data_IF_026770238520
#
_entry.id   IF_026770238520
#
_cell.length_a   1.000
_cell.length_b   1.000
_cell.length_c   1.000
_cell.angle_alpha   90.00
_cell.angle_beta   90.00
_cell.angle_gamma   90.00
#
_symmetry.space_group_name_H-M   'P 1'
#
loop_
_entity.id
_entity.type
_entity.pdbx_description
1 polymer ?
#
# COMPACT_ATOMS: atom_id res chain seq x y z
N UNK A 1 -13.60 -9.71 -9.13
CA UNK A 1 -12.03 -9.15 -10.32
C UNK A 1 -12.27 -9.53 -11.66
N UNK A 2 -12.55 -8.02 -12.29
CA UNK A 2 -12.45 -8.23 -13.28
C UNK A 2 -11.57 -8.81 -14.20
N UNK A 3 -11.34 -9.12 -15.53
CA UNK A 3 -10.32 -9.84 -16.16
C UNK A 3 -9.28 -8.52 -16.35
N UNK A 4 -9.69 -7.74 -16.26
CA UNK A 4 -8.50 -5.99 -16.32
C UNK A 4 -8.09 -5.69 -15.15
N UNK A 5 -8.56 -5.92 -14.00
CA UNK A 5 -7.75 -5.66 -12.59
C UNK A 5 -6.90 -6.67 -12.33
N UNK A 6 -7.14 -7.90 -13.27
CA UNK A 6 -6.20 -9.69 -13.09
C UNK A 6 -4.86 -8.73 -14.20
N UNK A 7 -4.91 -8.38 -14.96
CA UNK A 7 -4.16 -8.27 -16.23
C UNK A 7 -3.17 -6.66 -15.30
N UNK A 8 -3.93 -5.76 -14.85
CA UNK A 8 -3.20 -4.51 -13.98
C UNK A 8 -2.29 -5.00 -12.67
N UNK A 9 -3.25 -6.56 -12.02
CA UNK A 9 -2.76 -6.84 -11.30
C UNK A 9 -0.76 -7.27 -11.69
N UNK A 10 -1.22 -8.25 -12.65
CA UNK A 10 0.23 -8.80 -13.46
C UNK A 10 1.14 -8.24 -13.68
N UNK A 11 0.87 -7.43 -14.69
CA UNK A 11 1.61 -6.18 -15.28
C UNK A 11 2.60 -5.89 -13.89
N UNK A 12 1.80 -5.39 -12.98
CA UNK A 12 2.91 -4.48 -11.72
C UNK A 12 3.37 -5.66 -10.73
N UNK A 13 3.00 -6.63 -10.67
CA UNK A 13 3.82 -7.90 -10.16
C UNK A 13 5.40 -7.76 -10.67
N UNK A 14 5.10 -8.20 -12.39
CA UNK A 14 5.77 -8.64 -13.32
C UNK A 14 6.99 -7.32 -13.33
N UNK A 15 6.44 -5.65 -13.25
CA UNK A 15 7.19 -4.94 -13.26
C UNK A 15 8.17 -4.90 -11.37
N UNK A 16 7.44 -5.17 -10.67
CA UNK A 16 8.09 -5.26 -9.47
C UNK A 16 9.17 -6.30 -9.46
N UNK A 17 9.00 -7.12 -9.75
CA UNK A 17 10.13 -8.62 -10.34
C UNK A 17 10.98 -8.10 -11.19
N UNK A 18 10.96 -7.66 -12.31
CA UNK A 18 12.23 -6.78 -12.93
C UNK A 18 12.76 -6.11 -12.67
N UNK A 19 12.42 -5.05 -11.54
CA UNK A 19 13.12 -3.71 -10.84
C UNK A 19 14.30 -4.70 -9.57
N UNK A 20 13.44 -5.76 -8.98
CA UNK A 20 14.01 -6.36 -7.85
C UNK A 20 15.29 -6.84 -8.69
N UNK A 21 15.22 -8.00 -9.61
CA UNK A 21 16.36 -8.34 -10.88
C UNK A 21 17.37 -7.26 -10.93
N UNK A 22 17.27 -6.49 -11.26
CA UNK A 22 17.79 -5.41 -11.74
C UNK A 22 18.66 -4.51 -10.64
N UNK A 23 17.92 -4.72 -9.64
CA UNK A 23 18.74 -4.38 -8.72
C UNK A 23 19.93 -4.79 -7.68
N UNK A 24 19.41 -6.31 -7.91
CA UNK A 24 20.33 -7.65 -7.58
C UNK A 24 21.33 -7.48 -8.60
N UNK A 25 21.15 -7.94 -9.87
CA UNK A 25 22.25 -7.43 -10.39
C UNK A 25 23.55 -6.05 -10.81
N UNK A 26 22.69 -4.70 -10.52
CA UNK A 26 23.61 -4.13 -10.02
C UNK A 26 24.84 -3.95 -8.70
N UNK A 27 23.55 -4.48 -8.10
CA UNK A 27 24.94 -5.03 -6.69
C UNK A 27 25.78 -6.14 -6.25
N UNK A 28 25.27 -6.78 -7.37
CA UNK A 28 26.84 -7.45 -7.70
C UNK A 28 27.32 -7.12 -8.32
N UNK A 29 27.05 -6.54 -9.64
CA UNK A 29 28.64 -5.71 -10.88
C UNK A 29 29.16 -4.98 -9.98
N UNK A 30 28.37 -4.06 -9.19
CA UNK A 30 29.08 -3.22 -7.90
C UNK A 30 30.26 -3.91 -6.89
N UNK A 31 29.71 -5.22 -6.42
CA UNK A 31 30.60 -6.08 -5.33
C UNK A 31 32.03 -6.82 -6.07
N UNK A 32 31.89 -6.94 -7.26
CA UNK A 32 33.08 -7.58 -7.85
C UNK A 32 33.89 -6.96 -8.48
N UNK A 33 33.86 -5.24 -8.56
CA UNK A 33 34.53 -4.46 -9.13
C UNK A 33 36.03 -4.29 -7.89
N UNK A 34 37.34 -4.54 -8.29
CA UNK A 34 38.31 -4.26 -7.41
C UNK A 34 38.55 -2.82 -7.20
N UNK A 35 38.24 -1.71 -8.15
CA UNK A 35 38.30 -0.15 -7.75
C UNK A 35 36.65 0.42 -7.10
N UNK A 36 35.55 -0.60 -6.91
CA UNK A 36 34.39 0.33 -6.09
C UNK A 36 34.50 0.39 -5.13
N UNK A 37 35.28 0.80 -4.40
CA UNK A 37 34.96 1.17 -2.88
C UNK A 37 34.46 2.25 -2.43
N UNK A 38 34.39 3.69 -3.45
CA UNK A 38 33.13 4.64 -3.28
C UNK A 38 32.10 4.84 -3.71
N UNK A 39 32.06 3.48 -4.98
CA UNK A 39 30.75 3.47 -5.06
C UNK A 39 30.13 2.69 -3.98
N UNK A 40 30.64 1.50 -4.07
CA UNK A 40 29.42 0.63 -2.60
C UNK A 40 29.30 1.71 -1.26
N UNK A 41 30.27 2.57 -0.96
CA UNK A 41 30.07 3.36 -0.08
C UNK A 41 28.95 4.00 0.01
N UNK A 42 28.91 4.89 -1.36
CA UNK A 42 27.45 6.21 -2.11
C UNK A 42 27.02 4.93 -1.84
N UNK A 43 26.33 3.79 -2.87
CA UNK A 43 25.34 2.94 -2.99
C UNK A 43 24.66 2.32 -1.68
N UNK A 44 25.45 1.97 -0.53
CA UNK A 44 25.17 1.98 1.03
C UNK A 44 24.01 2.93 1.51
N UNK A 45 24.78 3.88 1.43
CA UNK A 45 24.61 5.00 2.00
C UNK A 45 22.82 5.48 1.53
N UNK A 46 22.60 5.07 0.45
CA UNK A 46 21.36 5.55 -0.68
C UNK A 46 20.50 3.90 0.15
N UNK A 47 20.69 3.17 0.05
CA UNK A 47 20.12 2.11 0.54
C UNK A 47 19.59 2.38 1.84
N UNK A 48 20.36 2.83 2.82
CA UNK A 48 20.03 3.26 4.37
C UNK A 48 19.19 4.34 4.58
N UNK A 49 19.60 5.25 3.23
CA UNK A 49 18.79 6.92 3.22
C UNK A 49 16.71 5.85 2.71
N UNK A 50 17.04 5.11 1.50
CA UNK A 50 15.64 4.99 1.18
C UNK A 50 15.20 4.08 2.46
N UNK A 51 15.74 3.23 3.32
CA UNK A 51 15.32 2.00 4.28
C UNK A 51 14.59 2.83 5.55
N UNK A 52 15.75 4.29 5.48
CA UNK A 52 14.95 5.30 6.93
C UNK A 52 13.55 5.70 6.19
N UNK A 53 13.42 5.93 5.24
CA UNK A 53 12.57 7.02 4.65
C UNK A 53 11.18 6.04 4.30
N UNK A 54 11.54 4.88 4.15
CA UNK A 54 10.51 3.91 3.78
C UNK A 54 9.66 3.36 5.05
N UNK A 55 10.98 3.13 6.03
CA UNK A 55 10.88 2.80 7.70
C UNK A 55 9.57 4.27 8.23
N UNK A 56 9.78 5.06 8.24
CA UNK A 56 9.41 6.37 8.20
C UNK A 56 7.74 6.84 7.76
N UNK A 57 7.66 6.28 6.39
CA UNK A 57 6.43 6.17 6.03
C UNK A 57 5.59 5.10 6.66
N UNK A 58 6.20 3.86 6.89
CA UNK A 58 5.29 2.65 7.32
C UNK A 58 5.24 2.90 8.80
N UNK A 59 5.73 3.31 9.63
CA UNK A 59 5.88 3.10 11.04
C UNK A 59 5.67 4.63 12.03
N UNK A 60 6.18 5.87 11.05
CA UNK A 60 5.99 7.06 11.99
C UNK A 60 4.69 7.57 11.57
N UNK A 61 4.69 7.64 10.09
CA UNK A 61 4.17 8.41 9.41
C UNK A 61 2.83 7.61 8.80
N UNK A 62 2.65 7.05 8.62
CA UNK A 62 1.79 5.77 8.18
C UNK A 62 0.78 6.32 7.52
N UNK A 63 0.24 5.74 6.38
CA UNK A 63 -0.94 6.72 5.32
C UNK A 63 -2.16 6.30 5.37
N UNK A 64 -2.81 7.61 5.47
CA UNK A 64 -3.86 8.03 6.06
C UNK A 64 -5.05 6.43 6.26
N UNK A 65 -5.16 6.20 6.99
CA UNK A 65 -6.16 4.48 7.05
C UNK A 65 -7.38 4.94 6.12
N UNK A 66 -8.15 5.53 6.14
CA UNK A 66 -9.29 6.16 5.39
C UNK A 66 -9.05 5.60 3.67
N UNK A 67 -7.56 6.27 3.45
CA UNK A 67 -7.47 5.67 2.07
C UNK A 67 -7.40 4.15 2.00
N UNK A 68 -6.92 3.78 3.01
CA UNK A 68 -6.79 2.07 3.13
C UNK A 68 -8.14 1.29 2.82
N UNK A 69 -9.34 1.67 3.79
CA UNK A 69 -10.41 1.25 3.47
C UNK A 69 -11.28 1.78 2.40
N UNK A 70 -10.89 2.61 1.86
CA UNK A 70 -11.60 2.79 0.55
C UNK A 70 -11.49 2.21 -0.43
N UNK A 71 -9.65 1.67 -0.54
CA UNK A 71 -9.21 0.66 -1.32
C UNK A 71 -10.07 -0.59 -1.06
N UNK A 72 -9.74 -1.39 0.47
CA UNK A 72 -10.29 -2.70 0.37
C UNK A 72 -12.01 -2.52 -0.07
N UNK A 73 -12.78 -1.36 0.34
CA UNK A 73 -14.59 -0.88 -0.25
C UNK A 73 -14.13 -1.16 -1.78
N UNK A 74 -13.63 -0.28 -2.50
CA UNK A 74 -13.39 -0.40 -3.86
C UNK A 74 -13.25 -1.92 -4.28
N UNK A 75 -12.27 -2.39 -4.09
CA UNK A 75 -11.35 -3.95 -4.91
C UNK A 75 -12.86 -4.52 -4.21
N UNK A 76 -13.87 -4.95 -2.91
CA UNK A 76 -15.12 -5.72 -2.54
C UNK A 76 -15.82 -5.85 -3.69
N UNK A 77 -16.65 -6.49 -4.41
CA UNK A 77 -17.63 -6.31 -5.15
C UNK A 77 -19.22 -6.46 -4.42
N UNK A 78 -19.17 -6.60 -3.11
CA UNK A 78 -20.05 -7.04 -2.34
C UNK A 78 -20.87 -5.29 -2.33
N UNK A 79 -22.24 -4.43 -2.00
CA UNK A 79 -22.49 -3.62 -2.01
C UNK A 79 -22.96 -3.24 -0.71
N UNK A 80 -22.17 -4.00 0.53
CA UNK A 80 -22.09 -3.72 2.27
C UNK A 80 -21.11 -4.91 2.33
N UNK A 81 -20.53 -4.14 3.80
CA UNK A 81 -19.87 -5.07 4.40
C UNK A 81 -20.07 -4.69 5.84
N UNK A 82 -18.49 -5.32 6.71
CA UNK A 82 -18.06 -5.25 7.75
C UNK A 82 -16.94 -4.98 7.90
N UNK A 83 -15.73 -4.29 8.34
CA UNK A 83 -14.42 -3.77 8.16
C UNK A 83 -13.79 -3.62 9.87
N UNK A 84 -12.72 -3.72 9.80
CA UNK A 84 -12.31 -2.64 11.79
C UNK A 84 -12.14 -1.47 11.35
N UNK A 85 -12.73 -0.52 12.16
CA UNK A 85 -13.10 0.54 12.55
C UNK A 85 -11.00 1.02 12.99
N UNK A 86 -10.69 2.00 11.68
CA UNK A 86 -9.56 2.93 11.71
C UNK A 86 -8.90 3.49 12.72
N UNK A 87 -9.81 4.17 13.80
CA UNK A 87 -10.00 4.84 15.06
C UNK A 87 -9.47 3.56 16.01
N UNK A 88 -10.93 2.90 16.45
CA UNK A 88 -10.50 2.04 17.45
C UNK A 88 -10.67 0.74 17.28
N UNK A 89 -10.42 0.00 16.13
CA UNK A 89 -10.45 -1.16 15.77
C UNK A 89 -11.85 -1.94 16.45
N UNK A 90 -13.07 -1.52 16.18
CA UNK A 90 -14.86 -1.81 16.21
C UNK A 90 -15.31 -2.10 15.60
N UNK A 91 -16.43 -2.81 15.35
CA UNK A 91 -16.73 -2.68 13.67
C UNK A 91 -17.72 -1.76 13.41
N UNK A 92 -16.75 -1.70 11.67
CA UNK A 92 -17.26 -0.33 10.81
C UNK A 92 -18.17 -1.04 10.14
N UNK A 93 -19.59 -1.11 9.78
CA UNK A 93 -20.27 -1.15 8.96
C UNK A 93 -20.39 -0.28 7.53
N UNK A 94 -20.65 -0.65 6.33
CA UNK A 94 -20.78 0.28 5.53
C UNK A 94 -21.12 -0.69 4.41
N UNK A 95 -21.96 0.51 3.55
CA UNK A 95 -22.98 0.22 2.33
C UNK A 95 -22.41 0.89 1.04
N UNK A 96 -22.64 0.61 0.28
CA UNK A 96 -22.76 1.37 -1.47
C UNK A 96 -24.17 1.41 -1.47
N UNK A 97 -24.78 2.91 -1.54
CA UNK A 97 -26.04 3.01 -2.37
C UNK A 97 -26.14 2.60 -3.74
N UNK A 98 -27.14 1.79 -3.63
CA UNK A 98 -27.72 1.20 -5.02
C UNK A 98 -27.89 2.41 -6.04
N UNK A 99 -28.51 3.30 -6.09
CA UNK A 99 -28.88 4.35 -6.73
C UNK A 99 -27.96 5.51 -7.14
N UNK A 100 -26.71 5.69 -6.69
CA UNK A 100 -25.80 6.75 -6.79
C UNK A 100 -24.41 5.99 -6.78
N UNK A 101 -24.30 4.66 -6.14
CA UNK A 101 -23.18 4.05 -5.85
C UNK A 101 -22.09 4.77 -4.88
N UNK A 102 -22.51 5.85 -3.73
CA UNK A 102 -22.23 6.41 -2.78
C UNK A 102 -21.51 5.63 -2.06
N UNK A 103 -20.83 5.81 -1.00
CA UNK A 103 -20.08 4.78 0.26
C UNK A 103 -20.67 5.58 1.67
N UNK A 104 -21.33 5.12 2.13
CA UNK A 104 -21.71 4.75 3.68
C UNK A 104 -21.22 4.29 4.80
N UNK A 105 -20.67 4.68 5.65
CA UNK A 105 -19.81 4.17 6.57
C UNK A 105 -20.05 4.29 8.07
N UNK A 106 -20.19 3.64 9.22
CA UNK A 106 -20.33 4.06 10.58
C UNK A 106 -19.95 2.92 11.21
N UNK A 107 -18.79 3.34 11.99
CA UNK A 107 -18.42 2.40 13.62
C UNK A 107 -19.33 2.46 14.48
N UNK A 108 -19.85 1.49 14.77
CA UNK A 108 -20.53 1.05 16.21
C UNK A 108 -20.09 1.44 17.55
N UNK A 109 -19.15 2.13 17.60
CA UNK A 109 -18.71 3.33 18.72
C UNK A 109 -19.08 4.30 18.30
N UNK A 110 -20.06 4.52 19.53
CA UNK A 110 -20.58 5.99 19.34
C UNK A 110 -19.42 7.31 19.45
N UNK A 111 -20.07 8.22 18.67
CA UNK A 111 -19.10 9.17 18.13
C UNK A 111 -17.78 9.10 17.66
N UNK A 112 -17.21 8.00 17.10
CA UNK A 112 -16.10 7.67 16.67
C UNK A 112 -15.69 8.14 15.57
N UNK A 113 -16.27 6.76 14.34
CA UNK A 113 -16.05 7.14 12.77
C UNK A 113 -17.19 7.13 11.96
N UNK A 114 -17.63 7.81 11.28
CA UNK A 114 -18.65 7.98 10.28
C UNK A 114 -18.04 9.19 9.18
N UNK A 115 -18.63 7.88 8.05
CA UNK A 115 -18.33 9.05 6.64
C UNK A 115 -19.69 9.23 5.76
N UNK A 116 -20.22 9.83 5.00
CA UNK A 116 -20.92 9.90 4.22
C UNK A 116 -20.55 10.73 2.68
N UNK A 117 -20.68 9.91 1.75
CA UNK A 117 -19.85 10.34 0.39
C UNK A 117 -20.81 11.07 -0.15
#
# INVERSE_FOLDING_TARGET
MSTRDAAYAEGFRNGVRAMIDMALIAAVTIEVRDDAGEIRQRAAVAALQGLAEGAKSALVDPPNPLIQIFKIIADDPASSGVLPCPTCAGRLVWVRDSFNGHLHGQCETAGCFRWMQ
#
